data_IF_078431631358
#
_entry.id   IF_078431631358
#
_cell.length_a   1.000
_cell.length_b   1.000
_cell.length_c   1.000
_cell.angle_alpha   90.00
_cell.angle_beta   90.00
_cell.angle_gamma   90.00
#
_symmetry.space_group_name_H-M   'P 1'
#
loop_
_entity.id
_entity.type
_entity.pdbx_description
1 polymer ?
#
# COMPACT_ATOMS: atom_id res chain seq x y z
N UNK A 1 14.79 -3.28 -16.91
CA UNK A 1 15.17 -2.59 -16.06
C UNK A 1 16.03 -1.45 -16.39
N UNK A 2 17.14 -1.64 -16.79
CA UNK A 2 18.28 -0.79 -17.59
C UNK A 2 18.06 0.52 -17.98
N UNK A 3 16.98 0.48 -19.25
CA UNK A 3 16.03 1.65 -19.86
C UNK A 3 15.51 2.49 -18.65
N UNK A 4 14.69 1.78 -18.00
CA UNK A 4 14.31 2.52 -16.68
C UNK A 4 14.95 3.45 -15.76
N UNK A 5 16.14 2.71 -15.39
CA UNK A 5 17.31 3.33 -14.69
C UNK A 5 17.66 4.82 -15.49
N UNK A 6 17.69 4.78 -16.92
CA UNK A 6 18.33 5.58 -17.10
C UNK A 6 17.81 6.72 -17.50
N UNK A 7 16.13 6.55 -17.61
CA UNK A 7 15.21 7.81 -17.77
C UNK A 7 15.13 8.28 -16.26
N UNK A 8 14.96 7.55 -14.99
CA UNK A 8 14.94 8.26 -13.49
C UNK A 8 15.39 9.57 -13.34
N UNK A 9 16.81 10.35 -14.09
CA UNK A 9 16.91 11.29 -14.32
C UNK A 9 15.84 12.41 -14.17
N UNK A 10 14.88 11.98 -15.61
CA UNK A 10 14.17 13.23 -15.89
C UNK A 10 12.96 12.70 -15.15
N UNK A 11 12.84 12.34 -14.07
CA UNK A 11 11.54 12.28 -13.47
C UNK A 11 11.43 12.97 -11.65
N UNK A 12 10.86 13.32 -11.21
CA UNK A 12 11.30 13.83 -9.95
C UNK A 12 10.37 13.15 -8.66
N UNK A 13 9.70 12.45 -9.16
CA UNK A 13 9.26 11.04 -8.34
C UNK A 13 8.43 9.97 -9.05
N UNK A 14 8.09 8.99 -7.87
CA UNK A 14 7.74 7.89 -8.72
C UNK A 14 6.73 7.67 -7.65
N UNK A 15 5.42 7.04 -8.58
CA UNK A 15 4.17 6.46 -8.09
C UNK A 15 3.83 5.21 -8.31
N UNK A 16 3.76 4.08 -7.43
CA UNK A 16 3.59 2.62 -6.98
C UNK A 16 2.06 2.70 -6.69
N UNK A 17 1.33 2.13 -7.63
CA UNK A 17 -0.03 1.76 -7.20
C UNK A 17 -0.21 0.65 -6.44
N UNK A 18 -1.35 -0.51 -6.50
CA UNK A 18 -1.70 -1.73 -6.54
C UNK A 18 -1.36 -2.75 -7.17
N UNK A 19 -1.35 -3.78 -7.11
CA UNK A 19 -1.10 -5.05 -7.81
C UNK A 19 -1.56 -6.17 -7.01
N UNK A 20 -1.85 -7.24 -8.04
CA UNK A 20 -2.31 -8.90 -7.97
C UNK A 20 -1.09 -9.66 -7.41
N UNK A 21 0.32 -9.21 -7.75
CA UNK A 21 1.49 -9.68 -6.32
C UNK A 21 1.59 -9.43 -5.07
N UNK A 22 2.13 -10.77 -4.45
CA UNK A 22 1.53 -10.99 -3.45
C UNK A 22 2.95 -10.75 -2.59
N UNK A 23 3.37 -9.74 -1.80
CA UNK A 23 5.15 -9.70 -1.51
C UNK A 23 5.37 -11.23 -0.20
N UNK A 24 4.42 -11.81 0.27
CA UNK A 24 5.05 -13.18 0.56
C UNK A 24 5.15 -14.14 -0.25
N UNK A 25 5.00 -14.14 -1.50
CA UNK A 25 5.51 -15.09 -2.47
C UNK A 25 6.37 -15.12 -3.30
N UNK A 26 7.52 -14.15 -2.57
CA UNK A 26 9.04 -14.30 -2.97
C UNK A 26 9.34 -14.60 -4.89
N UNK A 27 8.65 -14.22 -5.69
CA UNK A 27 9.11 -13.92 -6.70
C UNK A 27 9.72 -13.58 -7.70
N UNK A 28 10.50 -14.20 -8.42
CA UNK A 28 11.41 -13.47 -9.12
C UNK A 28 10.89 -12.18 -9.63
N UNK A 29 9.75 -11.61 -9.89
CA UNK A 29 9.06 -10.31 -10.50
C UNK A 29 8.54 -9.58 -8.83
N UNK A 30 8.23 -10.38 -8.16
CA UNK A 30 8.55 -9.32 -6.75
C UNK A 30 9.82 -8.84 -6.04
N UNK A 31 11.18 -9.96 -6.62
CA UNK A 31 12.23 -9.32 -6.25
C UNK A 31 12.43 -8.29 -7.29
N UNK A 32 12.06 -8.03 -8.40
CA UNK A 32 12.68 -6.97 -9.50
C UNK A 32 11.97 -5.60 -9.19
N UNK A 33 10.49 -5.73 -8.65
CA UNK A 33 9.91 -4.72 -8.21
C UNK A 33 11.04 -4.30 -6.71
N UNK A 34 11.33 -4.61 -5.60
CA UNK A 34 12.06 -4.59 -4.84
C UNK A 34 13.72 -3.99 -5.18
N UNK A 35 14.08 -4.52 -6.21
CA UNK A 35 15.43 -4.06 -6.61
C UNK A 35 14.85 -2.98 -7.69
N UNK A 36 13.88 -2.80 -8.24
CA UNK A 36 13.51 -1.64 -8.55
C UNK A 36 13.66 -0.16 -7.46
N UNK A 37 12.63 -0.64 -6.52
CA UNK A 37 12.44 0.23 -5.89
C UNK A 37 14.22 0.93 -5.17
N UNK A 38 14.63 -0.42 -4.82
CA UNK A 38 16.09 0.22 -3.97
C UNK A 38 16.93 0.82 -5.00
N UNK A 39 17.30 0.67 -6.31
CA UNK A 39 17.35 1.56 -7.42
C UNK A 39 16.86 3.21 -7.81
N UNK A 40 15.73 3.19 -7.27
CA UNK A 40 15.24 4.46 -7.36
C UNK A 40 15.49 5.36 -6.10
N UNK A 41 15.59 4.52 -4.53
CA UNK A 41 16.37 4.89 -3.26
C UNK A 41 17.81 5.33 -3.71
N UNK A 42 18.45 4.85 -4.19
CA UNK A 42 19.76 5.17 -4.61
C UNK A 42 19.86 6.65 -5.47
N UNK A 43 18.65 6.68 -6.58
CA UNK A 43 19.17 8.08 -6.70
C UNK A 43 17.73 9.30 -6.28
N UNK A 44 17.77 8.69 -4.99
CA UNK A 44 17.31 9.95 -3.92
C UNK A 44 15.77 10.49 -4.51
N UNK A 45 14.92 9.42 -4.95
CA UNK A 45 13.26 9.40 -5.77
C UNK A 45 12.17 9.91 -4.64
N UNK A 46 11.36 10.67 -4.87
CA UNK A 46 10.25 11.24 -3.88
C UNK A 46 9.00 9.73 -4.26
N UNK A 47 8.65 9.25 -3.29
CA UNK A 47 7.65 8.59 -3.70
C UNK A 47 5.97 8.59 -3.19
N UNK A 48 5.24 8.21 -4.03
CA UNK A 48 3.63 7.91 -3.51
C UNK A 48 3.57 6.75 -4.11
N UNK A 49 2.92 6.11 -2.71
CA UNK A 49 3.13 4.18 -2.73
C UNK A 49 1.49 3.66 -2.12
N UNK A 50 1.08 3.41 -2.88
CA UNK A 50 -0.45 2.98 -2.75
C UNK A 50 -0.26 1.48 -2.15
N UNK A 51 -1.13 0.51 -1.08
CA UNK A 51 -1.01 -0.88 -1.05
C UNK A 51 0.29 -1.89 -1.29
N UNK A 52 -0.04 -2.33 -2.17
CA UNK A 52 1.64 -3.17 -3.34
C UNK A 52 2.47 -2.08 -3.13
N UNK A 53 2.41 -1.13 -3.70
CA UNK A 53 3.43 -0.08 -3.67
C UNK A 53 3.93 0.22 -2.07
N UNK A 54 2.86 0.55 -1.37
CA UNK A 54 3.49 0.60 0.24
C UNK A 54 4.46 -0.56 0.84
N UNK A 55 3.90 -1.95 0.19
CA UNK A 55 4.55 -2.94 0.86
C UNK A 55 5.58 -3.39 0.37
N UNK A 56 6.11 -2.71 -1.16
CA UNK A 56 7.30 -2.96 -1.89
C UNK A 56 8.27 -2.08 -1.17
N UNK A 57 7.67 -1.04 -0.93
CA UNK A 57 8.51 0.21 -0.58
C UNK A 57 9.09 -0.01 0.85
N UNK A 58 8.35 -0.27 2.22
CA UNK A 58 8.47 -0.98 2.94
C UNK A 58 9.53 -1.83 3.08
N UNK A 59 9.54 -3.44 2.24
CA UNK A 59 10.31 -4.26 2.16
C UNK A 59 11.65 -4.01 1.96
N UNK A 60 11.71 -2.94 0.50
CA UNK A 60 13.47 -2.27 0.20
C UNK A 60 13.78 -1.60 1.19
N UNK A 61 12.91 -1.02 2.00
CA UNK A 61 13.47 -0.16 3.38
C UNK A 61 14.22 -0.88 4.00
N UNK A 62 14.10 -2.46 4.31
CA UNK A 62 14.29 -3.33 5.03
C UNK A 62 13.45 -3.01 6.54
N UNK A 63 12.36 -3.21 6.76
CA UNK A 63 11.12 -3.42 6.90
C UNK A 63 10.50 -5.11 6.30
N UNK A 64 9.29 -5.37 7.30
CA UNK A 64 8.95 -6.54 6.72
C UNK A 64 7.34 -6.18 6.24
N UNK A 65 6.63 -7.48 5.52
CA UNK A 65 5.33 -7.41 5.66
C UNK A 65 4.82 -9.25 5.71
N UNK A 66 3.98 -9.00 5.92
CA UNK A 66 2.96 -10.38 6.18
C UNK A 66 1.97 -10.80 5.32
N UNK A 67 1.30 -11.99 5.91
CA UNK A 67 -0.08 -12.11 5.23
C UNK A 67 -1.38 -11.69 6.80
N UNK A 68 -2.20 -10.68 6.17
CA UNK A 68 -2.61 -10.08 6.99
C UNK A 68 -3.81 -11.05 7.90
N UNK A 69 -3.17 -11.03 9.83
CA UNK A 69 -3.86 -12.10 10.08
C UNK A 69 -4.95 -12.41 10.53
N UNK A 70 -5.77 -11.16 9.97
CA UNK A 70 -7.37 -11.39 10.11
C UNK A 70 -7.95 -11.37 9.11
N UNK A 71 -7.45 -11.98 7.68
CA UNK A 71 -7.63 -12.44 6.60
C UNK A 71 -7.61 -10.82 5.78
N UNK A 72 -8.44 -11.07 4.34
CA UNK A 72 -7.67 -10.20 3.17
C UNK A 72 -8.82 -8.81 3.56
N UNK A 73 -8.54 -7.63 3.47
CA UNK A 73 -9.38 -6.78 3.56
C UNK A 73 -9.62 -6.40 2.38
N UNK A 74 -11.24 -6.65 2.30
CA UNK A 74 -11.53 -6.44 0.79
C UNK A 74 -13.21 -5.34 0.75
N UNK A 75 -12.88 -4.26 0.23
CA UNK A 75 -14.32 -3.29 0.03
C UNK A 75 -13.60 -2.12 0.65
N UNK A 76 -14.19 -2.08 2.31
CA UNK A 76 -13.80 -0.40 2.60
C UNK A 76 -13.14 -1.00 3.91
N UNK A 77 -12.53 0.23 4.00
CA UNK A 77 -11.78 0.34 5.14
C UNK A 77 -12.15 1.54 6.23
N UNK A 78 -13.24 0.49 7.00
CA UNK A 78 -13.54 1.83 8.08
C UNK A 78 -12.71 2.58 9.23
N UNK A 79 -13.02 3.69 9.45
CA UNK A 79 -12.85 4.35 10.93
C UNK A 79 -11.16 4.06 11.05
N UNK A 80 -10.66 4.79 9.91
CA UNK A 80 -8.96 5.45 9.67
C UNK A 80 -8.81 6.37 9.96
N UNK A 81 -8.38 6.67 11.50
CA UNK A 81 -7.60 7.31 12.18
C UNK A 81 -6.44 8.01 12.39
N UNK A 82 -6.20 9.26 12.09
CA UNK A 82 -5.15 9.84 11.76
C UNK A 82 -4.34 9.90 13.40
N UNK A 83 -3.13 9.92 13.24
CA UNK A 83 -2.41 9.96 14.18
C UNK A 83 -2.12 11.56 14.91
N UNK A 84 -1.62 11.72 15.56
CA UNK A 84 -1.01 12.85 16.23
C UNK A 84 -0.18 13.85 15.00
N UNK A 85 0.78 12.84 14.62
CA UNK A 85 1.57 13.17 13.31
C UNK A 85 1.31 13.22 11.82
N UNK A 86 -0.02 12.27 12.02
CA UNK A 86 -0.96 12.34 10.42
C UNK A 86 -1.86 13.90 10.69
N UNK A 87 -2.40 14.06 11.58
CA UNK A 87 -2.77 15.16 11.74
C UNK A 87 -2.24 16.49 11.42
N UNK A 88 -1.08 16.45 11.27
CA UNK A 88 0.12 17.44 10.83
C UNK A 88 0.71 17.34 9.49
N UNK A 89 0.39 16.16 9.18
CA UNK A 89 1.20 15.88 8.18
C UNK A 89 0.55 16.52 6.27
N UNK A 90 1.28 16.78 5.69
CA UNK A 90 1.17 17.34 4.54
C UNK A 90 0.08 16.85 3.53
N UNK A 91 0.37 15.49 3.80
CA UNK A 91 -0.13 14.17 2.69
C UNK A 91 -1.78 14.09 3.34
N UNK A 92 -2.07 14.86 4.44
CA UNK A 92 -3.74 15.19 5.10
C UNK A 92 -4.22 16.44 5.41
N UNK A 93 -3.96 16.83 4.83
CA UNK A 93 -3.98 18.59 5.25
C UNK A 93 -5.31 18.53 4.17
N UNK A 94 -6.79 19.18 5.02
CA UNK A 94 -7.88 19.23 4.73
C UNK A 94 -8.81 17.72 5.08
N UNK A 95 -7.85 16.79 5.03
CA UNK A 95 -8.46 15.25 5.36
C UNK A 95 -9.57 15.34 6.93
N UNK A 96 -10.69 14.33 6.87
CA UNK A 96 -11.07 14.54 8.19
C UNK A 96 -10.06 13.54 8.97
N UNK A 97 -10.41 13.70 10.57
CA UNK A 97 -9.06 13.33 11.35
C UNK A 97 -9.93 11.39 11.84
N UNK A 98 -10.89 10.87 10.99
CA UNK A 98 -11.57 10.05 11.03
C UNK A 98 -12.52 10.19 9.60
N UNK A 99 -11.94 8.78 8.68
CA UNK A 99 -12.51 8.66 7.78
C UNK A 99 -12.72 7.25 7.16
N UNK A 100 -13.27 6.83 6.21
CA UNK A 100 -13.56 5.72 5.55
C UNK A 100 -12.85 5.82 3.91
N UNK A 101 -12.64 4.38 3.37
CA UNK A 101 -12.11 4.28 1.75
C UNK A 101 -11.90 3.10 1.53
N UNK A 102 -11.71 2.95 -0.03
CA UNK A 102 -11.91 1.78 -0.66
C UNK A 102 -10.47 0.91 0.04
N UNK A 103 -10.20 -0.54 0.27
CA UNK A 103 -9.34 -1.33 0.25
C UNK A 103 -9.56 -2.11 -0.33
N UNK A 104 -8.41 -3.13 -0.93
CA UNK A 104 -7.93 -3.98 -1.62
C UNK A 104 -6.84 -4.93 -1.20
N UNK A 105 -6.41 -5.51 -0.21
CA UNK A 105 -5.35 -6.11 0.41
C UNK A 105 -5.53 -7.64 1.09
N UNK A 106 -4.20 -8.57 0.65
CA UNK A 106 -4.29 -9.67 1.36
C UNK A 106 -2.75 -9.84 2.47
N UNK A 107 -2.05 -8.84 2.12
CA UNK A 107 -0.75 -8.83 3.19
C UNK A 107 -0.68 -7.33 3.64
N UNK A 108 -0.50 -7.46 4.59
CA UNK A 108 -0.01 -6.26 5.31
C UNK A 108 1.65 -5.72 6.17
N UNK A 109 2.05 -4.42 6.16
CA UNK A 109 3.10 -4.60 6.90
C UNK A 109 3.23 -5.07 8.25
N UNK A 110 4.15 -5.41 8.37
CA UNK A 110 4.18 -6.33 9.59
C UNK A 110 5.23 -5.51 10.42
N UNK A 111 6.49 -4.91 10.03
CA UNK A 111 7.14 -4.54 10.64
C UNK A 111 7.63 -2.88 9.85
N UNK A 112 7.39 -2.18 10.16
CA UNK A 112 7.74 -0.38 9.05
C UNK A 112 9.30 -0.32 9.31
N UNK A 113 10.17 0.31 8.49
CA UNK A 113 11.52 1.00 8.28
C UNK A 113 11.49 1.42 10.26
N UNK A 114 12.87 1.33 10.17
CA UNK A 114 13.24 1.85 11.85
C UNK A 114 12.83 3.10 12.01
N UNK A 115 12.66 4.36 11.21
CA UNK A 115 12.65 5.57 11.17
C UNK A 115 10.96 6.21 10.53
N UNK A 116 10.18 5.12 9.99
CA UNK A 116 9.16 5.14 10.01
C UNK A 116 8.26 5.98 11.02
N UNK A 117 7.13 6.53 10.26
CA UNK A 117 6.57 7.78 11.41
C UNK A 117 4.96 7.12 11.06
N UNK A 118 4.01 6.76 12.08
CA UNK A 118 2.86 6.16 11.80
C UNK A 118 1.85 7.72 12.08
N UNK A 119 1.38 7.39 10.37
CA UNK A 119 0.27 8.88 10.25
C UNK A 119 -1.07 8.02 10.26
N UNK A 120 -1.45 7.21 9.62
CA UNK A 120 -2.68 6.37 10.33
C UNK A 120 -2.88 4.73 10.40
N UNK A 121 -4.12 4.46 10.93
CA UNK A 121 -4.49 3.35 11.55
C UNK A 121 -5.79 2.74 12.15
N UNK A 122 -6.21 1.81 12.03
CA UNK A 122 -7.97 1.56 12.15
C UNK A 122 -7.27 -0.07 12.93
N UNK A 123 -8.93 -0.41 13.04
CA UNK A 123 -8.84 -1.50 14.04
C UNK A 123 -8.03 -3.12 13.48
N UNK A 124 -8.42 -3.14 11.63
CA UNK A 124 -7.91 -4.06 11.00
C UNK A 124 -6.20 -4.01 10.49
N UNK A 125 -5.86 -3.06 10.38
CA UNK A 125 -4.49 -2.67 9.76
C UNK A 125 -4.05 -2.00 10.41
N UNK A 126 -2.73 -2.14 11.51
CA UNK A 126 -2.53 -1.39 12.57
C UNK A 126 -1.57 0.02 10.98
N UNK A 127 -1.27 -0.21 10.08
CA UNK A 127 -0.16 0.55 9.20
C UNK A 127 -0.49 0.96 8.11
N UNK A 128 -2.39 1.88 8.09
CA UNK A 128 -2.95 1.88 6.74
C UNK A 128 -2.26 3.41 6.28
N UNK A 129 -1.29 4.44 7.01
CA UNK A 129 -0.66 5.27 6.23
C UNK A 129 1.30 5.26 7.44
N UNK A 130 2.06 5.53 6.40
CA UNK A 130 3.44 5.38 6.87
C UNK A 130 4.32 7.01 6.67
N UNK A 131 5.04 7.61 6.84
CA UNK A 131 6.27 8.33 6.28
C UNK A 131 7.48 7.95 6.49
N UNK A 132 8.18 7.48 5.79
CA UNK A 132 9.84 7.25 6.09
C UNK A 132 10.67 7.68 5.04
N UNK A 133 11.76 7.74 5.57
CA UNK A 133 12.80 8.31 4.28
C UNK A 133 14.01 7.06 4.36
N UNK A 134 14.52 6.85 2.92
CA UNK A 134 15.94 6.31 2.59
C UNK A 134 16.78 6.70 1.92
N UNK A 135 17.86 7.15 2.86
CA UNK A 135 18.80 8.21 2.03
C UNK A 135 17.90 9.57 1.52
N UNK A 136 18.35 9.83 0.36
CA UNK A 136 17.67 11.41 -0.15
C UNK A 136 16.24 10.73 -0.45
N UNK A 137 15.86 10.17 -0.60
CA UNK A 137 14.24 9.85 -0.94
C UNK A 137 13.34 9.49 0.09
N UNK A 138 12.42 10.49 0.03
CA UNK A 138 11.22 10.68 1.09
C UNK A 138 10.24 9.63 0.50
N UNK A 139 9.06 9.10 1.41
CA UNK A 139 8.25 8.25 0.90
C UNK A 139 6.93 8.26 1.82
N UNK A 140 6.02 8.30 1.00
CA UNK A 140 4.57 8.98 1.77
C UNK A 140 3.91 7.27 1.13
N UNK A 141 3.49 6.76 1.96
CA UNK A 141 2.98 5.24 1.71
C UNK A 141 1.43 4.71 2.38
N UNK A 142 0.11 4.84 1.47
CA UNK A 142 -0.94 3.89 1.97
C UNK A 142 -1.62 2.57 1.91
N UNK A 143 -1.76 1.78 2.44
CA UNK A 143 -2.54 0.61 2.61
C UNK A 143 -3.87 0.73 1.66
N UNK A 144 -4.23 1.59 2.07
CA UNK A 144 -5.41 1.54 0.94
C UNK A 144 -5.90 2.08 -0.13
N UNK A 145 -6.80 2.69 -0.62
CA UNK A 145 -6.61 2.83 -1.94
C UNK A 145 -7.61 4.26 -2.24
N UNK A 146 -6.50 5.46 -2.22
CA UNK A 146 -7.06 6.59 -2.51
C UNK A 146 -7.57 6.74 -3.90
N UNK A 147 -7.40 5.85 -4.90
CA UNK A 147 -6.96 6.25 -6.16
C UNK A 147 -8.23 5.75 -6.88
N UNK A 148 -9.17 4.57 -5.74
CA UNK A 148 -10.32 3.87 -6.19
C UNK A 148 -11.25 4.38 -6.14
N UNK A 149 -12.52 4.89 -6.96
CA UNK A 149 -13.71 5.29 -6.61
C UNK A 149 -14.49 4.32 -6.10
N UNK A 150 -15.29 4.41 -4.92
CA UNK A 150 -16.53 3.49 -4.63
C UNK A 150 -17.18 2.41 -5.21
N UNK A 151 -17.74 3.01 -6.59
CA UNK A 151 -17.94 2.70 -7.84
C UNK A 151 -17.42 1.53 -8.89
N UNK A 152 -16.28 1.99 -8.73
CA UNK A 152 -15.23 1.16 -9.36
C UNK A 152 -15.11 0.24 -8.14
N UNK A 153 -14.84 0.01 -7.28
CA UNK A 153 -14.26 -1.05 -6.10
C UNK A 153 -15.42 -2.03 -6.12
N UNK A 154 -16.39 -1.31 -6.35
CA UNK A 154 -17.75 -2.48 -6.31
C UNK A 154 -17.67 -3.65 -7.85
N UNK A 155 -17.45 -2.72 -8.97
CA UNK A 155 -17.12 -3.64 -10.34
C UNK A 155 -16.32 -4.56 -10.08
N UNK A 156 -15.25 -4.11 -9.44
CA UNK A 156 -13.44 -4.72 -8.82
C UNK A 156 -13.91 -5.89 -8.16
N UNK A 157 -14.64 -5.86 -7.02
CA UNK A 157 -15.16 -7.05 -6.44
C UNK A 157 -16.09 -8.47 -7.40
N UNK A 158 -16.90 -7.37 -7.47
CA UNK A 158 -17.90 -8.41 -8.57
C UNK A 158 -17.22 -9.56 -9.64
N UNK A 159 -16.44 -8.49 -10.18
CA UNK A 159 -15.72 -8.80 -11.44
C UNK A 159 -14.74 -10.66 -10.41
N UNK A 160 -14.19 -10.07 -9.76
CA UNK A 160 -12.83 -11.07 -8.79
C UNK A 160 -13.93 -12.21 -8.02
N UNK A 161 -15.28 -11.80 -7.75
CA UNK A 161 -16.12 -13.04 -7.18
C UNK A 161 -15.66 -14.35 -6.68
N UNK A 162 -15.36 -14.97 -7.98
CA UNK A 162 -15.31 -16.56 -7.64
C UNK A 162 -13.80 -16.31 -7.20
N UNK A 163 -13.02 -16.07 -7.42
CA UNK A 163 -11.21 -15.74 -6.95
C UNK A 163 -11.18 -15.38 -5.41
N UNK A 164 -12.43 -15.16 -5.43
CA UNK A 164 -13.06 -13.96 -3.80
C UNK A 164 -13.17 -14.82 -3.00
N UNK A 165 -14.36 -15.76 -3.18
CA UNK A 165 -14.96 -16.96 -2.92
C UNK A 165 -13.69 -18.05 -3.03
N UNK A 166 -13.41 -18.44 -3.79
CA UNK A 166 -11.78 -19.33 -3.58
C UNK A 166 -10.96 -19.32 -2.66
N UNK A 167 -10.77 -18.09 -2.61
CA UNK A 167 -9.61 -17.68 -1.33
C UNK A 167 -10.22 -17.36 0.14
N UNK A 168 -11.78 -17.89 0.09
CA UNK A 168 -12.49 -17.64 1.50
C UNK A 168 -12.65 -16.16 2.17
N UNK A 169 -12.67 -15.29 1.15
CA UNK A 169 -12.81 -13.85 1.35
C UNK A 169 -14.35 -13.62 1.75
N UNK A 170 -15.30 -14.31 1.13
CA UNK A 170 -16.33 -14.10 0.81
C UNK A 170 -17.49 -15.72 0.92
N UNK A 171 -17.77 -16.48 1.71
CA UNK A 171 -18.36 -17.48 1.53
C UNK A 171 -19.30 -17.56 0.76
N UNK A 172 -19.90 -17.03 -0.21
CA UNK A 172 -20.70 -16.77 -1.27
C UNK A 172 -20.91 -15.59 -2.35
N UNK A 173 -21.71 -16.01 -3.28
CA UNK A 173 -22.07 -14.55 -4.00
C UNK A 173 -22.79 -13.45 -3.52
N UNK A 174 -23.69 -14.56 -2.10
CA UNK A 174 -24.77 -13.41 -1.71
C UNK A 174 -24.28 -12.52 -0.83
N UNK A 175 -22.98 -12.45 -0.42
CA UNK A 175 -22.27 -11.76 0.52
C UNK A 175 -21.78 -10.67 -0.15
N UNK A 176 -21.59 -10.74 -1.68
CA UNK A 176 -21.04 -9.56 -2.66
C UNK A 176 -21.88 -8.61 -3.07
N UNK A 177 -22.84 -8.72 -3.23
CA UNK A 177 -24.59 -8.34 -3.97
C UNK A 177 -25.05 -6.89 -3.05
#
# INVERSE_FOLDING_TARGET
>A
VSKIISSLKKYDGVVLTGSTLRIADTSEEVKKHIQFVKTCFEHGKKFFAACWGLQVTVTAAGGKCRVAPKGAHVGIAYDIELTNEGKKHKLFNSKPHKFTTPAFNYDEVEIPPNNAVLLASNKINKFEALHFTVGNSDIWGLQYHPEIPYDYMIKLIEKRSRGLIDKNVFKNENEIS
#
